data_IF_367898640546
#
_entry.id   IF_367898640546
#
_cell.length_a   1.000
_cell.length_b   1.000
_cell.length_c   1.000
_cell.angle_alpha   90.00
_cell.angle_beta   90.00
_cell.angle_gamma   90.00
#
_symmetry.space_group_name_H-M   'P 1'
#
loop_
_entity.id
_entity.type
_entity.pdbx_description
1 polymer ?
#
# COMPACT_ATOMS: atom_id res chain seq x y z
N UNK A 1 55.94 7.19 -18.44
CA UNK A 1 55.80 7.01 -17.51
C UNK A 1 54.88 7.74 -17.02
N UNK A 2 53.99 7.23 -17.32
CA UNK A 2 52.55 6.44 -16.55
C UNK A 2 51.64 7.09 -15.22
N UNK A 3 50.90 7.24 -15.05
CA UNK A 3 49.58 5.94 -14.68
C UNK A 3 48.13 6.20 -14.90
N UNK A 4 47.95 5.48 -15.78
CA UNK A 4 45.79 5.26 -15.30
C UNK A 4 45.92 4.94 -14.27
N UNK A 5 44.94 5.27 -13.75
CA UNK A 5 43.70 5.62 -12.65
C UNK A 5 42.57 5.33 -13.27
N UNK A 6 41.61 4.11 -13.60
CA UNK A 6 40.24 3.98 -13.73
C UNK A 6 39.74 4.10 -12.11
N UNK A 7 38.92 4.75 -11.92
CA UNK A 7 38.13 4.73 -10.75
C UNK A 7 36.42 4.56 -11.17
N UNK A 8 36.98 2.66 -10.88
CA UNK A 8 35.50 2.11 -11.13
C UNK A 8 34.30 2.99 -9.72
N UNK A 9 33.48 3.70 -10.42
CA UNK A 9 32.57 3.82 -9.40
C UNK A 9 31.54 2.75 -9.04
N UNK A 10 32.08 2.28 -7.77
CA UNK A 10 31.02 0.81 -6.86
C UNK A 10 29.79 1.56 -6.87
N UNK A 11 28.60 1.37 -7.39
CA UNK A 11 27.22 2.01 -7.04
C UNK A 11 27.51 0.79 -5.18
N UNK A 12 26.88 1.89 -4.36
CA UNK A 12 27.11 1.62 -2.97
C UNK A 12 25.54 0.87 -3.20
N UNK A 13 25.87 -0.43 -2.05
CA UNK A 13 24.66 -1.24 -2.46
C UNK A 13 23.28 -0.53 -1.25
N UNK A 14 21.85 -0.41 -1.78
CA UNK A 14 20.70 -0.52 -1.04
C UNK A 14 20.57 -0.42 0.34
N UNK A 15 20.83 0.27 1.18
CA UNK A 15 20.36 0.29 2.30
C UNK A 15 19.67 -1.03 2.78
N UNK A 16 19.68 -2.21 3.32
CA UNK A 16 18.62 -2.63 4.06
C UNK A 16 18.31 -2.72 5.11
N UNK A 17 16.61 -2.21 5.20
CA UNK A 17 16.42 -1.61 6.62
C UNK A 17 16.71 -2.37 7.70
N UNK A 18 16.90 -1.43 8.59
CA UNK A 18 18.48 -2.33 9.83
C UNK A 18 16.71 -3.82 10.56
N UNK A 19 17.20 -4.42 11.34
CA UNK A 19 16.33 -5.16 11.98
C UNK A 19 16.11 -5.07 12.72
N UNK A 20 16.22 -3.67 13.30
CA UNK A 20 15.30 -3.19 14.15
C UNK A 20 14.15 -1.97 13.49
N UNK A 21 14.61 -1.51 12.38
CA UNK A 21 13.13 -0.75 11.68
C UNK A 21 11.95 -2.15 11.08
N UNK A 22 12.61 -3.41 10.92
CA UNK A 22 11.54 -4.78 10.24
C UNK A 22 10.76 -5.19 11.26
N UNK A 23 11.46 -4.79 12.65
CA UNK A 23 10.90 -5.59 13.55
C UNK A 23 9.83 -4.55 14.05
N UNK A 24 10.02 -3.07 14.23
CA UNK A 24 9.23 -1.93 14.84
C UNK A 24 8.24 -2.14 13.25
N UNK A 25 7.91 -2.10 11.94
CA UNK A 25 7.21 -2.50 10.64
C UNK A 25 6.12 -3.57 11.35
N UNK A 26 6.60 -4.72 11.93
CA UNK A 26 5.99 -5.43 12.33
C UNK A 26 4.78 -5.86 13.19
N UNK A 27 4.81 -4.36 13.98
CA UNK A 27 4.07 -4.05 15.45
C UNK A 27 3.51 -3.01 15.16
N UNK A 28 2.10 -2.61 14.43
CA UNK A 28 1.21 -2.05 14.28
C UNK A 28 0.00 -1.91 15.39
N UNK A 29 0.67 -1.85 16.80
CA UNK A 29 -0.41 -2.05 17.92
C UNK A 29 -1.87 -1.38 18.17
N UNK A 30 -1.33 -0.06 17.67
CA UNK A 30 -2.46 0.59 17.18
C UNK A 30 -3.81 -0.13 16.13
N UNK A 31 -3.17 -0.36 15.19
CA UNK A 31 -4.07 -0.33 14.26
C UNK A 31 -4.29 -2.14 14.60
N UNK A 32 -4.16 -3.03 15.33
CA UNK A 32 -4.39 -4.19 16.17
C UNK A 32 -5.84 -3.64 17.18
N UNK A 33 -5.35 -2.74 17.78
CA UNK A 33 -6.43 -2.00 18.95
C UNK A 33 -7.58 -1.37 17.70
N UNK A 34 -7.30 -1.16 16.22
CA UNK A 34 -8.40 -0.12 15.98
C UNK A 34 -9.06 -1.42 14.99
N UNK A 35 -8.36 -2.64 14.78
CA UNK A 35 -9.18 -3.40 14.25
C UNK A 35 -10.39 -4.56 14.99
N UNK A 36 -9.37 -4.76 16.31
CA UNK A 36 -10.55 -5.18 17.22
C UNK A 36 -11.39 -4.34 17.55
N UNK A 37 -11.21 -3.33 17.79
CA UNK A 37 -12.53 -2.46 18.14
C UNK A 37 -13.37 -2.01 17.17
N UNK A 38 -13.02 -2.39 15.75
CA UNK A 38 -14.09 -1.96 14.70
C UNK A 38 -14.75 -3.41 14.63
N UNK A 39 -13.93 -4.43 14.84
CA UNK A 39 -14.46 -6.01 14.84
C UNK A 39 -15.97 -6.25 15.17
N UNK A 40 -15.64 -5.47 17.05
CA UNK A 40 -16.88 -5.54 17.62
C UNK A 40 -18.04 -4.45 17.33
N UNK A 41 -17.49 -3.34 16.90
CA UNK A 41 -18.43 -2.36 16.39
C UNK A 41 -18.74 -1.56 15.19
N UNK A 42 -18.48 -2.14 14.19
CA UNK A 42 -18.64 -2.43 12.68
C UNK A 42 -18.03 -2.93 12.11
N UNK A 43 -18.40 -4.25 11.50
CA UNK A 43 -17.59 -5.43 10.46
C UNK A 43 -17.57 -4.53 9.10
N UNK A 44 -18.47 -3.87 8.92
CA UNK A 44 -18.41 -3.28 7.73
C UNK A 44 -16.96 -2.63 7.12
N UNK A 45 -15.98 -2.01 8.61
CA UNK A 45 -14.97 -1.53 8.25
C UNK A 45 -14.21 -2.59 7.66
N UNK A 46 -14.10 -4.10 6.90
CA UNK A 46 -12.98 -4.72 7.10
C UNK A 46 -13.21 -5.62 6.08
N UNK A 47 -14.76 -4.91 5.56
CA UNK A 47 -15.07 -5.94 4.58
C UNK A 47 -14.82 -4.92 3.14
N UNK A 48 -13.86 -5.68 2.75
CA UNK A 48 -13.52 -4.63 0.81
C UNK A 48 -14.70 -4.79 0.01
N UNK A 49 -15.37 -3.53 -0.65
CA UNK A 49 -16.26 -4.12 -1.86
C UNK A 49 -15.98 -4.49 -2.56
N UNK A 50 -14.56 -5.06 -3.26
CA UNK A 50 -14.06 -5.95 -4.03
C UNK A 50 -12.99 -6.74 -3.53
N UNK A 51 -13.00 -8.49 -3.73
CA UNK A 51 -12.06 -8.71 -3.23
C UNK A 51 -11.51 -9.68 -4.71
N UNK A 52 -10.21 -9.93 -5.33
CA UNK A 52 -9.32 -10.31 -6.46
C UNK A 52 -8.19 -11.46 -6.29
N UNK A 53 -7.77 -11.79 -6.83
CA UNK A 53 -6.39 -12.74 -6.99
C UNK A 53 -5.19 -10.98 -6.76
N UNK A 54 -5.17 -9.98 -7.82
CA UNK A 54 -4.01 -9.74 -8.06
C UNK A 54 -5.05 -8.37 -8.86
N UNK A 55 -4.13 -6.97 -8.70
CA UNK A 55 -4.53 -5.89 -9.43
C UNK A 55 -5.01 -5.94 -11.00
N UNK A 56 -4.14 -7.09 -11.72
CA UNK A 56 -4.37 -7.38 -12.96
C UNK A 56 -5.96 -7.88 -13.69
N UNK A 57 -7.24 -8.16 -12.21
CA UNK A 57 -8.19 -8.60 -12.50
C UNK A 57 -8.86 -7.54 -12.24
N UNK A 58 -8.38 -5.91 -11.88
CA UNK A 58 -9.20 -4.89 -11.97
C UNK A 58 -9.73 -4.09 -13.33
N UNK A 59 -10.80 -3.73 -13.63
CA UNK A 59 -10.96 -3.03 -14.52
C UNK A 59 -11.09 -1.83 -14.30
N UNK A 60 -10.17 -0.69 -14.83
CA UNK A 60 -9.44 0.32 -14.48
C UNK A 60 -10.64 1.60 -15.06
N UNK A 61 -10.60 0.89 -16.52
CA UNK A 61 -11.29 2.41 -17.28
C UNK A 61 -12.63 2.10 -17.00
N UNK A 62 -13.34 0.86 -16.17
CA UNK A 62 -14.75 1.09 -15.99
C UNK A 62 -14.94 1.39 -14.37
N UNK A 63 -13.94 1.42 -13.34
CA UNK A 63 -13.77 2.14 -12.36
C UNK A 63 -13.84 4.07 -12.78
N UNK A 64 -13.04 4.34 -13.72
CA UNK A 64 -12.67 5.78 -13.77
C UNK A 64 -14.73 5.97 -14.54
N UNK A 65 -15.18 5.74 -15.05
CA UNK A 65 -16.53 5.66 -16.08
C UNK A 65 -17.43 5.76 -14.99
N UNK A 66 -17.19 4.93 -13.56
CA UNK A 66 -18.41 5.18 -12.36
C UNK A 66 -18.01 6.64 -11.66
N UNK A 67 -17.01 7.53 -12.19
CA UNK A 67 -16.62 8.38 -11.69
C UNK A 67 -15.69 8.76 -10.20
N UNK A 68 -15.17 7.70 -9.95
CA UNK A 68 -13.88 7.49 -9.06
C UNK A 68 -13.00 8.60 -10.07
N UNK A 69 -11.80 9.09 -9.16
CA UNK A 69 -11.19 10.41 -9.36
C UNK A 69 -9.56 9.62 -9.08
N UNK A 70 -9.09 9.01 -8.68
CA UNK A 70 -7.70 8.65 -8.16
C UNK A 70 -7.68 7.19 -7.57
N UNK A 71 -6.49 6.57 -7.53
CA UNK A 71 -6.24 5.45 -7.19
C UNK A 71 -5.05 5.43 -6.19
N UNK A 72 -5.42 5.01 -5.04
CA UNK A 72 -4.12 4.76 -3.64
C UNK A 72 -3.48 3.02 -3.71
N UNK A 73 -3.22 3.13 -3.99
CA UNK A 73 -2.13 1.25 -3.94
C UNK A 73 -1.21 1.18 -2.87
N UNK A 74 -1.18 0.36 -1.67
CA UNK A 74 -0.53 -0.21 -1.04
C UNK A 74 0.78 -0.38 -1.64
N UNK A 75 2.41 -1.10 -1.31
CA UNK A 75 3.14 -1.16 -2.17
C UNK A 75 3.14 -2.82 -2.15
N UNK A 76 3.89 -3.15 -0.35
CA UNK A 76 4.12 -4.61 -0.59
C UNK A 76 3.19 -5.56 -0.59
N UNK A 77 3.52 -6.70 -1.40
CA UNK A 77 2.04 -7.50 -1.83
C UNK A 77 1.28 -7.26 -2.97
N UNK A 78 1.37 -5.85 -2.88
CA UNK A 78 0.18 -5.64 -4.06
C UNK A 78 0.82 -4.58 -4.96
N UNK A 79 1.96 -4.15 -4.84
CA UNK A 79 2.69 -3.81 -6.56
C UNK A 79 3.90 -4.31 -6.73
N UNK A 80 4.32 -4.67 -5.67
CA UNK A 80 5.85 -5.13 -5.42
C UNK A 80 5.65 -6.73 -4.22
N UNK A 81 6.99 -7.49 -4.68
CA UNK A 81 6.93 -8.12 -3.84
C UNK A 81 7.78 -7.66 -2.62
N UNK A 82 7.49 -8.08 -1.53
CA UNK A 82 7.75 -7.38 0.26
C UNK A 82 8.85 -7.16 0.39
N UNK A 83 9.65 -5.50 0.18
CA UNK A 83 10.43 -4.87 0.18
C UNK A 83 11.39 -5.04 -1.09
N UNK A 84 11.03 -5.10 -2.29
CA UNK A 84 11.28 -5.06 -3.39
C UNK A 84 11.12 -3.55 -4.15
N UNK A 85 12.01 -3.57 -4.91
CA UNK A 85 11.99 -1.81 -5.65
C UNK A 85 10.86 -1.94 -6.67
N UNK A 86 10.86 -3.24 -7.36
CA UNK A 86 10.56 -3.08 -9.04
C UNK A 86 8.87 -4.13 -8.45
N UNK A 87 8.41 -3.15 -9.72
CA UNK A 87 6.65 -3.75 -9.67
C UNK A 87 6.94 -5.18 -10.32
N UNK A 88 6.04 -5.82 -9.36
CA UNK A 88 5.95 -7.39 -10.08
C UNK A 88 5.56 -7.81 -11.25
N UNK A 89 5.91 -8.65 -12.02
CA UNK A 89 5.33 -8.57 -13.67
C UNK A 89 4.16 -8.76 -13.75
N UNK A 90 3.40 -9.66 -12.35
CA UNK A 90 2.22 -10.03 -12.94
C UNK A 90 1.18 -8.63 -13.14
N UNK A 91 1.00 -7.66 -12.42
CA UNK A 91 1.02 -6.14 -12.30
C UNK A 91 0.91 -5.21 -13.38
N UNK A 92 2.17 -5.19 -13.82
CA UNK A 92 2.97 -4.09 -14.49
C UNK A 92 1.88 -3.40 -15.48
N UNK A 93 1.77 -4.31 -16.31
CA UNK A 93 0.65 -3.83 -17.32
C UNK A 93 -1.07 -3.65 -17.13
N UNK A 94 -1.18 -4.04 -15.76
CA UNK A 94 -2.47 -3.47 -15.29
C UNK A 94 -2.46 -2.17 -14.61
N UNK A 95 -1.11 -1.66 -13.74
CA UNK A 95 -0.15 -0.71 -13.31
C UNK A 95 -0.48 0.72 -14.42
N UNK A 96 0.07 -0.17 -15.66
CA UNK A 96 0.31 1.18 -16.82
C UNK A 96 -1.38 1.29 -17.18
N UNK A 97 -2.24 0.31 -17.43
CA UNK A 97 -3.59 0.62 -17.69
C UNK A 97 -4.01 1.82 -16.85
N UNK A 98 -4.02 1.40 -15.34
CA UNK A 98 -4.27 2.01 -14.47
C UNK A 98 -4.28 3.59 -14.64
N UNK A 99 -2.72 4.06 -15.16
CA UNK A 99 -2.30 5.25 -14.94
C UNK A 99 -3.14 6.01 -16.54
N UNK A 100 -2.91 5.01 -17.46
CA UNK A 100 -3.95 5.23 -18.56
C UNK A 100 -5.25 5.82 -18.67
N UNK A 101 -5.94 5.39 -17.29
CA UNK A 101 -7.50 5.17 -17.07
C UNK A 101 -7.46 6.37 -16.68
N UNK A 102 -6.45 6.53 -15.28
CA UNK A 102 -7.00 8.06 -14.63
C UNK A 102 -5.89 8.92 -14.65
N UNK A 103 -5.06 9.06 -15.31
CA UNK A 103 -3.54 9.95 -15.34
C UNK A 103 -2.68 9.76 -14.08
N UNK A 104 -1.43 9.86 -15.07
CA UNK A 104 -0.51 9.41 -13.56
C UNK A 104 -0.34 10.57 -12.53
N UNK A 105 -0.91 10.92 -12.36
CA UNK A 105 -0.62 12.06 -11.27
C UNK A 105 -1.86 12.01 -10.62
N UNK A 106 -2.78 11.05 -11.22
CA UNK A 106 -3.92 10.75 -10.10
C UNK A 106 -4.00 8.87 -9.57
N UNK A 107 -2.74 8.57 -9.17
CA UNK A 107 -1.92 7.26 -8.94
C UNK A 107 -0.92 7.78 -8.21
N UNK A 108 -1.32 6.96 -6.85
CA UNK A 108 -0.03 7.68 -5.98
C UNK A 108 -0.10 5.98 -4.81
N UNK A 109 1.05 5.83 -4.03
CA UNK A 109 1.05 4.84 -3.10
C UNK A 109 1.10 5.14 -2.02
N UNK A 110 0.38 4.75 -0.89
CA UNK A 110 0.37 5.14 0.10
C UNK A 110 1.28 3.65 1.32
N UNK A 111 2.53 3.92 1.70
CA UNK A 111 2.96 2.61 2.31
C UNK A 111 3.18 3.16 3.86
N UNK A 112 3.24 1.64 4.60
CA UNK A 112 3.59 1.88 6.21
C UNK A 112 4.97 1.93 6.17
N UNK A 113 5.65 2.26 5.09
CA UNK A 113 7.50 2.12 5.35
C UNK A 113 7.73 3.37 4.67
N UNK A 114 7.89 3.30 3.19
CA UNK A 114 8.90 4.51 2.48
C UNK A 114 6.96 5.81 2.15
N UNK A 115 8.01 7.06 2.76
CA UNK A 115 7.05 7.59 2.69
C UNK A 115 6.19 8.30 4.14
N UNK A 116 6.60 7.28 5.79
CA UNK A 116 6.06 7.39 6.72
C UNK A 116 7.56 8.20 7.27
N UNK A 117 6.72 9.39 7.85
CA UNK A 117 8.03 10.28 8.30
C UNK A 117 9.07 9.14 9.66
N UNK A 118 8.31 8.36 10.48
CA UNK A 118 8.57 7.60 11.41
C UNK A 118 10.23 6.62 11.25
N UNK A 119 10.21 6.35 9.63
CA UNK A 119 10.61 5.44 9.15
C UNK A 119 11.80 6.29 7.68
N UNK A 120 11.19 7.06 7.13
CA UNK A 120 11.56 7.64 6.03
C UNK A 120 11.49 9.32 6.62
N UNK A 121 12.12 9.63 7.46
CA UNK A 121 11.90 11.41 7.66
C UNK A 121 12.28 12.15 7.01
N UNK A 122 13.68 12.12 5.96
CA UNK A 122 14.05 12.56 4.95
C UNK A 122 13.62 12.42 3.21
N UNK A 123 12.66 11.15 3.32
CA UNK A 123 11.51 11.18 2.15
C UNK A 123 12.98 10.87 1.55
N UNK A 124 13.84 10.04 1.68
CA UNK A 124 14.52 9.54 0.89
C UNK A 124 14.24 7.83 0.11
N UNK A 125 13.54 7.34 0.78
CA UNK A 125 13.35 6.00 0.54
C UNK A 125 12.15 6.25 -0.51
N UNK A 126 11.03 7.14 0.05
CA UNK A 126 10.05 7.38 -0.78
C UNK A 126 10.69 7.91 -2.28
N UNK A 127 11.67 8.86 -2.34
CA UNK A 127 12.19 9.21 -3.42
C UNK A 127 13.09 8.34 -4.54
N UNK A 128 13.34 6.91 -3.84
CA UNK A 128 14.29 6.43 -5.01
C UNK A 128 12.77 5.40 -5.13
N UNK A 129 11.59 4.81 -4.57
CA UNK A 129 10.43 4.48 -4.88
C UNK A 129 10.25 4.85 -5.84
N UNK A 130 9.39 6.41 -5.97
CA UNK A 130 8.93 6.62 -6.54
C UNK A 130 9.79 7.31 -8.15
N UNK A 131 11.13 6.99 -8.32
CA UNK A 131 11.91 6.59 -9.07
C UNK A 131 12.15 5.04 -9.88
N UNK A 132 12.15 4.43 -9.21
CA UNK A 132 12.09 3.41 -9.45
C UNK A 132 10.46 2.46 -9.72
N UNK A 133 9.57 3.33 -9.51
CA UNK A 133 8.24 2.53 -9.50
C UNK A 133 7.66 3.27 -10.70
N UNK A 134 7.75 4.94 -11.12
CA UNK A 134 7.29 5.69 -11.56
C UNK A 134 5.47 6.34 -10.90
N UNK A 135 5.66 6.10 -9.88
CA UNK A 135 4.55 6.31 -9.12
C UNK A 135 5.01 7.60 -7.96
N UNK A 136 3.92 8.21 -7.55
CA UNK A 136 4.33 9.02 -6.71
C UNK A 136 3.77 8.15 -5.39
N UNK A 137 4.25 8.47 -3.79
CA UNK A 137 4.64 8.21 -2.75
C UNK A 137 4.14 9.24 -1.66
N UNK A 138 2.64 8.83 -1.30
CA UNK A 138 1.87 10.12 -0.66
C UNK A 138 3.34 9.97 1.07
N UNK A 139 3.84 11.59 1.30
CA UNK A 139 4.38 11.37 2.44
C UNK A 139 3.39 11.63 4.03
N UNK A 140 3.82 11.30 4.73
CA UNK A 140 2.71 11.00 6.14
C UNK A 140 2.95 10.61 7.24
N UNK A 141 2.70 10.95 8.30
CA UNK A 141 3.16 10.96 9.60
C UNK A 141 2.61 9.40 10.69
N UNK A 142 1.36 8.96 9.97
CA UNK A 142 0.58 7.81 10.92
C UNK A 142 0.63 6.49 9.96
N UNK A 143 0.75 5.77 10.70
CA UNK A 143 0.57 4.17 9.74
C UNK A 143 -0.60 4.05 9.64
N UNK A 144 -1.41 3.34 8.22
CA UNK A 144 -1.99 2.58 8.08
C UNK A 144 -2.60 1.52 9.36
N UNK A 145 -3.70 1.19 9.99
CA UNK A 145 -5.21 1.88 9.59
C UNK A 145 -5.66 3.32 10.50
N UNK A 146 -4.62 3.87 11.31
CA UNK A 146 -5.04 4.94 11.96
C UNK A 146 -4.60 6.27 11.11
N UNK A 147 -4.29 7.27 11.03
CA UNK A 147 -4.48 8.54 10.46
C UNK A 147 -5.25 9.41 9.84
N UNK A 148 -5.79 10.57 9.35
CA UNK A 148 -6.33 11.19 8.61
C UNK A 148 -6.28 10.80 7.25
N UNK A 149 -7.28 11.28 6.51
CA UNK A 149 -7.19 11.33 4.70
C UNK A 149 -6.81 12.31 3.98
N UNK A 150 -6.22 13.81 5.10
CA UNK A 150 -6.16 15.00 4.65
C UNK A 150 -4.72 14.87 3.65
N UNK A 151 -3.90 13.67 4.24
CA UNK A 151 -2.30 13.78 3.38
C UNK A 151 -2.53 13.31 2.07
N UNK A 152 -3.58 12.22 1.71
CA UNK A 152 -4.25 11.51 0.97
C UNK A 152 -4.67 12.37 -0.34
N UNK A 153 -6.43 13.09 0.44
CA UNK A 153 -7.17 13.82 -0.79
C UNK A 153 -6.26 15.04 -1.31
N UNK A 154 -4.97 15.41 -0.48
CA UNK A 154 -4.24 16.79 -1.29
C UNK A 154 -3.28 16.18 -1.94
N UNK A 155 -3.01 14.72 -2.23
CA UNK A 155 -2.36 14.51 -3.16
C UNK A 155 -2.89 14.73 -4.53
N UNK A 156 -4.63 14.49 -4.38
CA UNK A 156 -5.03 14.42 -5.76
C UNK A 156 -5.83 15.96 -6.09
N UNK A 157 -5.42 16.90 -7.11
CA UNK A 157 -5.50 18.09 -7.53
C UNK A 157 -7.27 18.26 -7.74
N UNK A 158 -7.61 16.76 -8.28
CA UNK A 158 -9.38 17.02 -9.28
C UNK A 158 -9.97 16.04 -7.84
N UNK A 159 -9.56 16.17 -6.74
CA UNK A 159 -10.43 15.33 -5.65
C UNK A 159 -10.71 16.21 -4.42
N UNK A 160 -11.84 16.19 -4.39
CA UNK A 160 -12.55 16.91 -2.97
C UNK A 160 -12.59 16.35 -2.31
N UNK A 161 -12.84 14.50 -2.13
CA UNK A 161 -13.32 13.56 -1.16
C UNK A 161 -12.32 12.54 -1.49
N UNK A 162 -12.36 11.54 0.01
CA UNK A 162 -11.73 10.45 -0.52
C UNK A 162 -12.72 9.53 -0.34
N UNK A 163 -14.07 9.86 -0.61
CA UNK A 163 -15.25 8.73 -1.51
C UNK A 163 -15.04 8.68 -3.10
N UNK A 164 -14.23 9.44 -3.47
CA UNK A 164 -13.81 9.44 -5.14
C UNK A 164 -12.81 8.61 -5.45
N UNK A 165 -11.85 7.95 -4.18
CA UNK A 165 -10.52 7.32 -4.41
C UNK A 165 -11.11 6.08 -4.08
N UNK A 166 -9.96 5.28 -4.68
CA UNK A 166 -10.04 3.79 -4.70
C UNK A 166 -8.97 3.51 -3.85
N UNK A 167 -8.93 2.77 -2.91
CA UNK A 167 -7.64 2.08 -2.18
C UNK A 167 -7.53 0.69 -2.42
N UNK A 168 -6.23 0.26 -2.76
CA UNK A 168 -5.81 -1.13 -3.43
C UNK A 168 -4.67 -1.40 -1.84
N UNK A 169 -5.10 -2.78 -1.45
CA UNK A 169 -4.05 -2.95 -0.77
C UNK A 169 -4.34 -4.89 -0.35
N UNK A 170 -3.64 -5.33 0.24
CA UNK A 170 -3.55 -6.77 0.38
C UNK A 170 -3.83 -6.93 1.87
N UNK A 171 -4.38 -6.17 2.92
CA UNK A 171 -4.44 -6.17 4.18
C UNK A 171 -5.77 -5.80 4.52
N UNK A 172 -6.81 -6.16 5.50
CA UNK A 172 -7.80 -6.54 5.88
C UNK A 172 -6.99 -5.21 6.60
N UNK A 173 -6.45 -5.38 7.60
CA UNK A 173 -5.63 -4.27 8.98
C UNK A 173 -5.52 -2.91 8.35
N UNK A 174 -5.09 -3.11 7.69
CA UNK A 174 -4.03 -2.46 7.27
C UNK A 174 -5.40 -1.16 6.40
N UNK A 175 -5.13 -1.97 4.97
CA UNK A 175 -5.71 -1.51 3.87
C UNK A 175 -7.09 -1.10 3.40
N UNK A 176 -7.40 -2.18 4.03
CA UNK A 176 -9.20 -2.42 3.48
C UNK A 176 -9.82 -1.24 4.74
N UNK A 177 -9.30 -1.90 6.14
CA UNK A 177 -10.05 -0.91 7.20
C UNK A 177 -9.45 0.73 7.01
N UNK A 178 -8.30 1.06 6.59
CA UNK A 178 -8.27 2.48 6.21
C UNK A 178 -8.94 2.78 5.38
N UNK A 179 -9.10 2.77 4.33
CA UNK A 179 -10.25 3.10 2.91
C UNK A 179 -11.41 3.02 3.30
N UNK A 180 -11.79 2.14 4.26
CA UNK A 180 -13.59 1.90 4.74
C UNK A 180 -13.78 3.64 5.62
N UNK A 181 -12.61 3.54 6.52
CA UNK A 181 -13.20 4.54 7.54
C UNK A 181 -12.78 6.09 6.69
N UNK A 182 -12.53 5.82 5.78
CA UNK A 182 -12.20 7.43 5.22
C UNK A 182 -13.62 7.40 3.99
N UNK A 183 -14.47 6.27 3.33
CA UNK A 183 -15.27 6.06 2.87
C UNK A 183 -14.51 5.99 1.38
N UNK A 184 -13.66 5.85 1.17
CA UNK A 184 -12.89 5.10 -0.20
C UNK A 184 -13.57 3.82 -0.55
N UNK A 185 -13.80 3.20 -1.95
CA UNK A 185 -14.30 2.40 -2.39
C UNK A 185 -12.67 1.32 -2.18
N UNK A 186 -12.87 0.18 -1.66
CA UNK A 186 -11.81 -0.59 -1.17
C UNK A 186 -11.71 -2.16 -2.20
N UNK A 187 -10.37 -2.22 -2.57
CA UNK A 187 -10.25 -3.10 -4.03
C UNK A 187 -9.20 -4.20 -2.61
N UNK A 188 -9.40 -5.48 -2.08
CA UNK A 188 -8.24 -6.59 -1.65
C UNK A 188 -7.87 -7.33 -2.57
N UNK A 189 -6.66 -7.32 -2.70
CA UNK A 189 -5.83 -8.29 -3.47
C UNK A 189 -5.11 -9.06 -2.90
N UNK A 190 -4.92 -10.58 -3.12
CA UNK A 190 -3.84 -11.79 -2.48
C UNK A 190 -2.74 -11.31 -2.58
N UNK A 191 -1.78 -11.55 -1.57
CA UNK A 191 -0.70 -11.27 -1.51
C UNK A 191 0.38 -12.06 -2.28
N UNK A 192 1.31 -11.78 -3.21
CA UNK A 192 2.27 -12.53 -3.94
C UNK A 192 3.08 -13.64 -3.09
N UNK A 193 3.03 -13.47 -1.69
CA UNK A 193 4.51 -14.38 -1.27
C UNK A 193 4.14 -13.85 0.24
N UNK A 194 4.28 -15.10 1.45
CA UNK A 194 4.06 -14.24 2.77
C UNK A 194 5.68 -15.27 3.27
N UNK A 195 6.76 -15.34 2.04
CA UNK A 195 8.35 -15.33 2.06
C UNK A 195 8.72 -13.97 2.33
N UNK A 196 9.85 -14.11 3.43
CA UNK A 196 10.28 -13.03 4.29
C UNK A 196 9.20 -12.06 5.48
N UNK A 197 7.86 -12.07 5.14
CA UNK A 197 6.83 -11.44 6.39
C UNK A 197 7.69 -11.96 7.80
N UNK A 198 7.15 -11.31 8.50
CA UNK A 198 8.03 -11.37 10.17
C UNK A 198 6.92 -12.87 10.97
N UNK A 199 7.39 -13.43 11.76
CA UNK A 199 5.50 -13.97 12.41
C UNK A 199 4.61 -13.64 12.63
N UNK A 200 5.30 -11.79 13.10
CA UNK A 200 4.14 -11.26 13.43
C UNK A 200 3.55 -10.65 12.24
N UNK A 201 3.52 -10.45 11.54
CA UNK A 201 2.70 -10.22 10.08
C UNK A 201 2.04 -11.76 9.62
N UNK A 202 2.78 -12.67 9.66
CA UNK A 202 1.81 -14.05 9.17
C UNK A 202 0.91 -14.42 10.16
N UNK A 203 0.85 -14.17 11.29
CA UNK A 203 0.09 -14.59 12.17
C UNK A 203 -1.27 -13.24 12.69
N UNK A 204 -0.85 -12.09 12.50
CA UNK A 204 -1.75 -11.00 12.29
C UNK A 204 -2.85 -11.03 10.91
N UNK A 205 -2.33 -11.77 10.00
CA UNK A 205 -2.90 -12.04 8.72
C UNK A 205 -3.54 -12.97 8.81
N UNK A 206 -3.02 -13.88 9.35
CA UNK A 206 -4.24 -15.56 9.33
C UNK A 206 -5.28 -14.89 10.54
N UNK A 207 -4.99 -14.34 11.63
CA UNK A 207 -6.01 -13.51 12.49
C UNK A 207 -7.06 -13.03 12.06
N UNK A 208 -6.89 -11.78 10.97
CA UNK A 208 -7.26 -11.15 10.22
C UNK A 208 -8.43 -11.55 8.70
N UNK A 209 -7.95 -13.09 8.44
CA UNK A 209 -8.23 -13.73 7.36
C UNK A 209 -9.22 -14.64 7.60
N UNK A 210 -9.11 -15.76 9.42
CA UNK A 210 -10.20 -16.30 10.26
C UNK A 210 -11.44 -15.35 10.63
N UNK A 211 -11.08 -13.90 11.22
CA UNK A 211 -12.21 -13.51 11.35
C UNK A 211 -12.85 -12.68 10.34
N UNK A 212 -12.29 -12.55 9.24
CA UNK A 212 -13.25 -12.05 8.26
C UNK A 212 -13.82 -13.01 7.47
N UNK A 213 -13.53 -14.49 7.15
CA UNK A 213 -14.49 -15.58 7.01
C UNK A 213 -15.38 -15.77 7.94
N UNK A 214 -15.44 -15.89 9.30
CA UNK A 214 -16.15 -15.87 10.08
C UNK A 214 -17.48 -14.59 9.89
N UNK A 215 -17.09 -13.38 9.66
CA UNK A 215 -18.32 -12.74 9.71
C UNK A 215 -19.08 -13.17 8.44
N UNK A 216 -17.94 -13.18 6.92
CA UNK A 216 -18.88 -13.67 5.99
C UNK A 216 -20.10 -14.71 6.26
N UNK A 217 -19.52 -15.76 6.68
CA UNK A 217 -20.46 -16.93 7.19
C UNK A 217 -21.52 -16.70 8.00
N UNK A 218 -21.11 -15.38 8.81
CA UNK A 218 -22.40 -15.16 10.05
C UNK A 218 -23.91 -13.66 8.90
N UNK A 219 -24.04 -14.19 7.70
CA UNK A 219 -24.94 -13.00 6.87
C UNK A 219 -23.90 -11.99 6.69
#
# INVERSE_FOLDING_TARGET
SNDDASTSDAAAPAHAPSAYGKLMQSMNTAGIALFFKSSVTDRALAMPQVSCEDVSRVRWSHLKSLGFAGVVFDKDNTLTTPYALEVHEKVRASLEACKEAFGAENVAVYSNSAGLFQYDPDGKEADAMERALGIKFIRHATKKPAGDVDDVVAHFPSCDSAKKLIFVGDRYLTDVVYGNRHGMFTVRVAPFTTKGESLAIKSARKIEESVVALWRSLG
#
